data_IF_657377574838
#
_entry.id   IF_657377574838
#
_cell.length_a   1.000
_cell.length_b   1.000
_cell.length_c   1.000
_cell.angle_alpha   90.00
_cell.angle_beta   90.00
_cell.angle_gamma   90.00
#
_symmetry.space_group_name_H-M   'P 1'
#
loop_
_entity.id
_entity.type
_entity.pdbx_description
1 polymer ?
#
# COMPACT_ATOMS: atom_id res chain seq x y z
N UNK A 1 -25.22 -4.85 -4.76
CA UNK A 1 -24.62 -3.52 -4.98
C UNK A 1 -23.29 -4.75 -3.98
N UNK A 2 -22.35 -5.27 -4.49
CA UNK A 2 -21.75 -6.13 -4.05
C UNK A 2 -20.49 -5.36 -4.08
N UNK A 3 -19.48 -5.99 -3.22
CA UNK A 3 -18.27 -4.98 -3.06
C UNK A 3 -17.33 -5.69 -3.96
N UNK A 4 -17.98 -6.68 -4.97
CA UNK A 4 -16.67 -7.38 -5.94
C UNK A 4 -16.87 -6.74 -6.99
N UNK A 5 -17.64 -5.85 -7.52
CA UNK A 5 -18.20 -4.62 -8.21
C UNK A 5 -17.08 -3.35 -8.37
N UNK A 6 -16.67 -3.08 -7.56
CA UNK A 6 -15.68 -2.22 -6.44
C UNK A 6 -14.13 -2.85 -6.66
N UNK A 7 -13.91 -4.15 -6.55
CA UNK A 7 -12.89 -4.20 -6.22
C UNK A 7 -12.61 -4.85 -8.09
N UNK A 8 -13.28 -4.70 -8.90
CA UNK A 8 -13.15 -5.13 -10.03
C UNK A 8 -12.93 -3.80 -10.66
N UNK A 9 -13.82 -2.77 -10.31
CA UNK A 9 -13.46 -1.65 -10.87
C UNK A 9 -12.20 -1.11 -10.43
N UNK A 10 -12.16 -0.71 -9.15
CA UNK A 10 -10.02 -0.36 -8.51
C UNK A 10 -9.22 -1.12 -9.39
N UNK A 11 -9.54 -2.79 -9.41
CA UNK A 11 -8.21 -3.42 -10.95
C UNK A 11 -8.41 -2.37 -11.75
N UNK A 12 -9.48 -2.21 -12.75
CA UNK A 12 -9.47 -2.19 -14.11
C UNK A 12 -8.94 -0.85 -13.81
N UNK A 13 -9.31 0.47 -12.53
CA UNK A 13 -8.46 1.91 -13.05
C UNK A 13 -7.13 1.56 -12.52
N UNK A 14 -6.66 0.68 -11.84
CA UNK A 14 -5.23 0.09 -11.56
C UNK A 14 -4.75 -0.39 -12.56
N UNK A 15 -5.23 -0.90 -13.50
CA UNK A 15 -4.65 -1.78 -15.05
C UNK A 15 -4.35 -0.95 -15.57
N UNK A 16 -5.62 0.38 -15.83
CA UNK A 16 -5.39 1.49 -16.62
C UNK A 16 -4.19 2.36 -16.69
N UNK A 17 -3.38 1.81 -14.99
CA UNK A 17 -2.63 3.06 -14.80
C UNK A 17 -1.08 2.51 -14.53
N UNK A 18 -0.62 1.21 -14.23
CA UNK A 18 0.41 0.55 -14.44
C UNK A 18 0.44 -0.92 -15.75
N UNK A 19 0.92 0.02 -16.90
CA UNK A 19 1.40 -1.35 -17.97
C UNK A 19 1.82 -2.20 -17.47
N UNK A 20 2.26 -3.48 -17.59
CA UNK A 20 2.53 -4.93 -17.35
C UNK A 20 2.23 -5.08 -16.19
N UNK A 21 0.61 -5.47 -15.56
CA UNK A 21 0.27 -5.76 -14.11
C UNK A 21 -0.44 -6.95 -13.81
N UNK A 22 -0.13 -8.14 -14.67
CA UNK A 22 -0.40 -9.43 -14.90
C UNK A 22 0.00 -10.30 -13.58
N UNK A 23 0.61 -10.03 -12.73
CA UNK A 23 1.55 -10.74 -12.07
C UNK A 23 1.40 -10.01 -10.10
N UNK A 24 0.76 -8.76 -9.93
CA UNK A 24 0.47 -8.15 -9.01
C UNK A 24 -0.75 -8.12 -8.05
N UNK A 25 -0.20 -8.73 -6.99
CA UNK A 25 -1.94 -8.88 -6.13
C UNK A 25 -1.88 -7.45 -5.72
N UNK A 26 -3.63 -6.98 -5.26
CA UNK A 26 -4.17 -5.44 -4.77
C UNK A 26 -4.60 -5.30 -3.62
N UNK A 27 -4.23 -4.62 -3.06
CA UNK A 27 -4.80 -4.42 -1.98
C UNK A 27 -5.41 -2.92 -1.79
N UNK A 28 -6.48 -2.35 -1.00
CA UNK A 28 -7.06 -1.62 -0.64
C UNK A 28 -6.65 -0.88 0.52
N UNK A 29 -5.95 0.23 1.09
CA UNK A 29 -5.79 0.74 1.85
C UNK A 29 -6.32 2.11 2.27
N UNK A 30 -6.45 2.03 3.40
CA UNK A 30 -7.15 3.30 3.87
C UNK A 30 -5.76 4.12 4.76
N UNK A 31 -5.42 5.65 4.17
CA UNK A 31 -4.74 6.54 5.12
C UNK A 31 -5.25 6.73 6.75
N UNK A 32 -4.21 6.54 7.25
CA UNK A 32 -4.47 6.82 9.06
C UNK A 32 -4.38 8.24 9.09
N UNK A 33 -4.84 9.17 8.19
CA UNK A 33 -5.24 10.66 8.17
C UNK A 33 -6.19 11.13 7.25
N UNK A 34 -6.45 12.35 7.25
CA UNK A 34 -7.28 13.17 6.24
C UNK A 34 -6.48 13.01 5.12
N UNK A 35 -6.39 11.79 4.00
CA UNK A 35 -6.20 11.86 2.51
C UNK A 35 -6.76 10.92 1.81
N UNK A 36 -6.62 10.90 0.37
CA UNK A 36 -7.67 9.76 -0.13
C UNK A 36 -7.22 8.37 -0.08
N UNK A 37 -7.88 7.88 -0.42
CA UNK A 37 -7.61 6.13 -0.10
C UNK A 37 -6.64 5.45 -1.33
N UNK A 38 -5.83 4.78 -0.80
CA UNK A 38 -4.36 4.12 -1.38
C UNK A 38 -5.09 2.66 -1.78
N UNK A 39 -4.87 2.03 -2.93
CA UNK A 39 -4.89 1.06 -4.05
C UNK A 39 -3.31 0.81 -4.13
N UNK A 40 -2.92 -0.30 -2.96
CA UNK A 40 -1.53 -0.73 -3.17
C UNK A 40 -1.58 -1.94 -4.01
N UNK A 41 -0.79 -2.49 -5.06
CA UNK A 41 -0.26 -3.20 -5.70
C UNK A 41 1.30 -3.73 -5.18
N UNK A 42 1.20 -5.36 -4.79
CA UNK A 42 2.63 -5.56 -4.60
C UNK A 42 2.56 -6.97 -4.88
N UNK A 43 4.00 -7.21 -5.54
CA UNK A 43 4.78 -8.68 -5.84
C UNK A 43 5.67 -8.97 -4.84
N UNK A 44 5.84 -10.38 -5.14
CA UNK A 44 6.71 -11.18 -4.25
C UNK A 44 7.94 -11.44 -4.63
N UNK A 45 8.03 -10.96 -6.42
CA UNK A 45 9.55 -11.56 -6.95
C UNK A 45 9.06 -10.55 -8.61
N UNK A 46 10.28 -9.18 -8.17
CA UNK A 46 10.93 -8.94 -7.18
C UNK A 46 10.03 -8.17 -6.08
N UNK A 47 10.98 -8.07 -4.99
CA UNK A 47 9.77 -7.51 -3.85
C UNK A 47 9.59 -5.97 -4.47
N UNK A 48 8.81 -5.72 -4.53
CA UNK A 48 7.75 -4.19 -5.08
C UNK A 48 6.72 -3.80 -4.53
N UNK A 49 6.28 -2.46 -4.13
CA UNK A 49 5.35 -2.14 -3.79
C UNK A 49 4.64 -0.90 -4.20
N UNK A 50 3.40 -0.72 -4.52
CA UNK A 50 3.15 0.40 -5.48
C UNK A 50 1.98 0.98 -4.88
N UNK A 51 2.33 2.06 -4.49
CA UNK A 51 1.02 2.92 -3.82
C UNK A 51 0.18 4.14 -4.87
N UNK A 52 -0.90 3.29 -5.37
CA UNK A 52 -1.93 4.13 -6.49
C UNK A 52 -2.77 5.02 -5.27
N UNK A 53 -2.64 6.59 -5.36
CA UNK A 53 -3.79 7.16 -4.75
C UNK A 53 -5.03 7.16 -5.23
N UNK A 54 -6.39 6.84 -5.12
CA UNK A 54 -7.55 6.92 -5.74
C UNK A 54 -8.31 8.32 -5.31
N UNK A 55 -9.13 8.54 -6.27
CA UNK A 55 -9.75 9.56 -5.98
C UNK A 55 -11.26 8.88 -6.46
N UNK A 56 -12.29 9.05 -5.72
CA UNK A 56 -13.57 8.05 -5.62
C UNK A 56 -14.69 9.09 -6.01
N UNK A 57 -14.38 10.06 -6.06
CA UNK A 57 -15.39 11.08 -6.63
C UNK A 57 -15.39 11.50 -8.57
N UNK A 58 -14.11 11.03 -8.82
CA UNK A 58 -13.61 11.31 -10.48
C UNK A 58 -13.92 9.25 -11.25
N UNK A 59 -13.91 8.90 -10.06
CA UNK A 59 -13.89 7.36 -10.29
C UNK A 59 -15.42 6.99 -11.75
N UNK A 60 -15.52 5.98 -12.00
CA UNK A 60 -14.54 5.68 -13.00
C UNK A 60 -13.17 6.21 -13.80
N UNK A 61 -13.17 6.78 -13.79
CA UNK A 61 -12.10 8.32 -14.83
C UNK A 61 -10.86 8.01 -14.23
N UNK A 62 -9.93 7.98 -14.53
CA UNK A 62 -8.85 7.42 -14.05
C UNK A 62 -7.93 8.93 -14.58
N UNK A 63 -7.59 9.80 -13.53
CA UNK A 63 -6.85 10.82 -14.11
C UNK A 63 -5.50 10.53 -13.89
N UNK A 64 -4.63 10.73 -15.26
CA UNK A 64 -3.58 10.18 -15.55
C UNK A 64 -2.47 11.06 -14.40
N UNK A 65 -2.45 12.34 -14.09
CA UNK A 65 -1.82 13.17 -12.98
C UNK A 65 -1.82 12.60 -11.53
N UNK A 66 -2.02 11.89 -11.60
CA UNK A 66 -1.71 11.24 -9.83
C UNK A 66 -0.68 10.58 -10.12
N UNK A 67 0.28 11.10 -8.93
CA UNK A 67 1.70 10.50 -8.90
C UNK A 67 1.77 8.96 -7.87
N UNK A 68 1.86 7.92 -8.65
CA UNK A 68 1.84 6.71 -7.80
C UNK A 68 3.76 6.99 -7.94
N UNK A 69 3.73 6.30 -6.30
CA UNK A 69 4.72 5.99 -5.18
C UNK A 69 5.37 4.71 -5.36
N UNK A 70 6.31 4.34 -6.01
CA UNK A 70 6.78 3.17 -6.08
C UNK A 70 8.04 2.89 -4.68
N UNK A 71 7.86 1.74 -4.26
CA UNK A 71 8.86 1.11 -3.20
C UNK A 71 9.30 -0.11 -3.55
N UNK A 72 10.24 -0.27 -3.78
CA UNK A 72 11.03 -1.11 -3.78
C UNK A 72 12.06 -1.06 -2.77
N UNK A 73 13.01 -3.10 -2.81
CA UNK A 73 13.55 -2.97 -1.73
C UNK A 73 14.61 -2.14 -1.72
N UNK A 74 15.47 -1.53 -2.64
CA UNK A 74 16.67 -0.96 -3.07
C UNK A 74 16.13 0.57 -2.87
N UNK A 75 15.52 1.09 -2.92
CA UNK A 75 14.62 2.21 -2.97
C UNK A 75 14.01 2.78 -1.04
N UNK A 76 13.33 1.81 -0.37
CA UNK A 76 13.18 2.30 0.61
C UNK A 76 14.07 2.05 2.10
N UNK A 77 13.62 3.42 2.95
CA UNK A 77 14.65 4.00 3.76
C UNK A 77 14.18 3.29 5.36
N UNK A 78 12.83 3.30 5.46
CA UNK A 78 12.29 2.74 6.51
C UNK A 78 11.42 2.29 6.33
N UNK A 79 11.46 1.36 6.99
CA UNK A 79 9.65 0.67 6.80
C UNK A 79 9.17 0.10 8.32
N UNK A 80 7.74 0.54 8.91
CA UNK A 80 7.66 0.28 10.24
C UNK A 80 6.12 -0.45 10.37
N UNK A 81 5.79 -1.24 11.14
CA UNK A 81 4.64 -1.69 11.34
C UNK A 81 3.91 -0.91 13.15
N UNK A 82 3.29 -0.16 12.94
CA UNK A 82 2.66 0.31 13.86
C UNK A 82 1.60 -0.06 14.82
N UNK A 83 1.43 -1.42 14.57
CA UNK A 83 0.28 -2.44 14.98
C UNK A 83 -1.37 -2.28 14.16
N UNK A 84 -1.67 -0.95 13.93
CA UNK A 84 -3.16 -0.81 13.05
C UNK A 84 -2.38 -0.53 11.63
N UNK A 85 -1.06 -0.29 11.29
CA UNK A 85 -1.03 -0.32 9.74
C UNK A 85 0.45 -0.35 9.57
N UNK A 86 1.02 0.73 8.27
CA UNK A 86 2.20 0.87 7.93
C UNK A 86 2.52 1.77 7.85
N UNK A 87 3.92 2.45 7.94
CA UNK A 87 4.44 3.43 7.98
C UNK A 87 5.85 3.03 6.66
N UNK A 88 5.54 3.11 5.68
CA UNK A 88 6.63 3.17 4.44
C UNK A 88 7.48 4.69 4.23
N UNK A 89 8.80 4.42 4.48
CA UNK A 89 9.58 5.67 3.89
C UNK A 89 10.83 5.22 2.72
N UNK A 90 10.69 6.06 1.93
CA UNK A 90 11.60 6.05 0.68
C UNK A 90 12.89 6.94 0.81
N UNK A 91 13.39 6.46 0.08
CA UNK A 91 15.27 7.54 0.16
C UNK A 91 14.98 8.25 -1.28
N UNK A 92 13.47 8.18 -1.64
CA UNK A 92 13.44 9.64 -2.23
C UNK A 92 12.82 10.22 -1.73
N UNK A 93 12.25 10.23 -0.30
CA UNK A 93 11.76 11.55 0.63
C UNK A 93 10.32 10.93 0.62
N UNK A 94 10.01 9.96 0.24
CA UNK A 94 8.53 9.74 -0.09
C UNK A 94 8.20 8.79 1.52
N UNK A 95 7.17 9.83 2.44
CA UNK A 95 6.90 9.18 3.76
C UNK A 95 5.31 8.95 3.14
N UNK A 96 4.76 7.87 4.43
CA UNK A 96 3.45 7.87 4.12
C UNK A 96 2.90 6.64 5.13
N UNK A 97 1.42 7.10 6.08
CA UNK A 97 0.95 5.95 6.46
C UNK A 97 0.04 5.67 6.40
N UNK A 98 -0.40 3.97 6.29
CA UNK A 98 -1.92 3.56 5.97
C UNK A 98 -2.10 2.42 6.66
N UNK A 99 -3.22 1.65 6.66
CA UNK A 99 -3.80 1.18 7.50
C UNK A 99 -4.70 -0.07 6.39
N UNK A 100 -4.37 -1.45 6.20
CA UNK A 100 -5.18 -2.43 5.37
C UNK A 100 -6.10 -2.85 6.52
N UNK A 101 -7.07 -3.17 5.81
CA UNK A 101 -8.21 -3.82 6.56
C UNK A 101 -8.98 -4.68 5.65
N UNK A 102 -9.50 -5.99 6.07
CA UNK A 102 -10.53 -6.80 5.17
C UNK A 102 -11.20 -6.46 5.19
N UNK A 103 -11.67 -5.81 5.53
CA UNK A 103 -13.57 -5.26 5.28
C UNK A 103 -13.33 -3.54 5.44
N UNK A 104 -12.50 -2.70 4.64
CA UNK A 104 -12.75 -1.37 4.75
C UNK A 104 -13.94 -0.36 4.11
N UNK A 105 -14.72 0.28 4.72
CA UNK A 105 -16.17 0.93 4.54
C UNK A 105 -15.45 2.22 3.59
N UNK A 106 -15.87 1.89 2.17
CA UNK A 106 -15.48 2.78 1.40
C UNK A 106 -16.68 4.02 0.99
N UNK A 107 -16.28 5.12 1.17
CA UNK A 107 -18.17 6.03 0.74
C UNK A 107 -18.22 6.59 -0.57
N UNK A 108 -19.05 5.57 -0.69
CA UNK A 108 -19.77 5.43 -2.00
C UNK A 108 -20.51 7.35 -2.75
N UNK A 109 -19.36 7.85 -3.58
CA UNK A 109 -19.93 9.05 -3.97
C UNK A 109 -21.09 8.74 -5.45
N UNK A 110 -21.30 10.24 -5.54
CA UNK A 110 -22.78 9.85 -6.77
C UNK A 110 -22.28 9.40 -8.26
N UNK A 111 -21.39 9.50 -8.38
CA UNK A 111 -20.86 8.81 -9.95
C UNK A 111 -20.25 7.01 -9.69
N UNK A 112 -19.65 7.12 -8.57
CA UNK A 112 -19.39 5.79 -8.15
C UNK A 112 -20.62 4.64 -8.06
N UNK A 113 -21.20 4.85 -7.23
CA UNK A 113 -22.65 4.84 -6.85
C UNK A 113 -23.77 4.65 -8.45
N UNK A 114 -23.79 5.47 -9.56
CA UNK A 114 -24.16 5.24 -10.18
C UNK A 114 -23.55 4.51 -11.17
N UNK A 115 -22.62 4.24 -11.45
CA UNK A 115 -21.70 3.01 -12.30
C UNK A 115 -21.60 2.03 -11.93
N UNK A 116 -21.63 1.67 -10.46
CA UNK A 116 -22.11 0.30 -9.95
C UNK A 116 -23.36 0.69 -10.11
N UNK A 117 -24.80 0.84 -10.21
CA UNK A 117 -25.88 0.46 -10.60
C UNK A 117 -26.09 0.18 -12.41
N UNK A 118 -25.42 1.05 -13.26
CA UNK A 118 -25.09 0.93 -14.42
C UNK A 118 -24.31 -0.74 -14.70
N UNK A 119 -23.80 -1.15 -14.10
CA UNK A 119 -23.44 -2.96 -14.02
C UNK A 119 -24.27 -3.32 -14.04
N UNK A 120 -24.95 -3.59 -12.68
CA UNK A 120 -25.93 -4.32 -12.22
C UNK A 120 -27.25 -3.73 -11.53
N UNK A 121 -28.41 -3.54 -11.78
CA UNK A 121 -29.18 -2.74 -11.45
C UNK A 121 -29.51 -3.50 -10.87
N UNK A 122 -29.69 -3.53 -9.34
CA UNK A 122 -30.09 -4.09 -7.73
C UNK A 122 -31.47 -3.42 -7.86
N UNK A 123 -32.44 -3.51 -7.16
CA UNK A 123 -33.96 -3.44 -6.54
C UNK A 123 -32.89 -1.92 -5.29
N UNK A 124 -33.55 -0.66 -5.59
CA UNK A 124 -33.16 0.34 -4.20
C UNK A 124 -33.19 -0.57 -2.89
N UNK A 125 -31.53 -0.09 -2.65
CA UNK A 125 -31.71 -0.73 -1.12
C UNK A 125 -31.82 0.55 -0.49
N UNK A 126 -33.00 0.91 0.42
CA UNK A 126 -33.51 2.61 0.56
C UNK A 126 -32.30 2.44 2.31
N UNK A 127 -31.26 1.89 2.60
CA UNK A 127 -30.59 1.85 4.02
C UNK A 127 -29.46 1.90 3.40
N UNK A 128 -28.56 2.68 2.80
CA UNK A 128 -27.56 2.23 2.56
C UNK A 128 -27.12 3.96 2.83
N UNK A 129 -26.11 3.21 3.70
CA UNK A 129 -25.21 4.79 4.22
C UNK A 129 -24.25 5.37 3.71
N UNK A 130 -24.29 5.63 2.35
CA UNK A 130 -23.18 5.93 1.39
C UNK A 130 -22.22 5.03 1.48
N UNK A 131 -21.67 3.85 1.95
CA UNK A 131 -20.92 3.48 2.23
C UNK A 131 -21.03 1.75 1.72
N UNK A 132 -20.12 1.43 1.26
CA UNK A 132 -19.62 0.31 1.06
C UNK A 132 -18.37 -0.67 1.22
N UNK A 133 -18.80 -1.94 2.14
CA UNK A 133 -17.74 -3.15 2.87
C UNK A 133 -17.03 -3.58 1.36
N UNK A 134 -15.55 -3.25 1.05
CA UNK A 134 -14.95 -3.84 0.43
C UNK A 134 -14.31 -5.13 1.07
N UNK A 135 -14.87 -6.15 0.83
CA UNK A 135 -14.42 -8.15 1.21
C UNK A 135 -12.92 -8.15 0.56
N UNK A 136 -11.83 -7.75 1.28
CA UNK A 136 -10.91 -8.30 1.17
C UNK A 136 -9.82 -8.82 1.99
N UNK A 137 -10.63 -9.76 2.73
CA UNK A 137 -10.08 -10.31 4.02
C UNK A 137 -8.77 -11.10 3.68
N UNK A 138 -8.60 -12.19 3.12
CA UNK A 138 -8.05 -13.18 2.68
C UNK A 138 -6.69 -11.81 1.79
N UNK A 139 -6.97 -10.87 0.71
CA UNK A 139 -6.16 -9.89 -0.30
C UNK A 139 -5.27 -9.30 1.50
N UNK A 140 -6.20 -8.28 2.41
CA UNK A 140 -5.11 -8.59 3.41
C UNK A 140 -4.37 -9.42 4.17
N UNK A 141 -4.67 -10.09 4.71
CA UNK A 141 -4.28 -11.36 4.98
C UNK A 141 -2.56 -11.61 4.48
N UNK A 142 -3.03 -11.87 2.63
CA UNK A 142 -1.63 -12.47 2.26
C UNK A 142 -0.93 -10.69 2.19
N UNK A 143 -0.98 -9.66 2.08
CA UNK A 143 -0.71 -8.46 1.99
C UNK A 143 0.08 -8.37 3.43
N UNK A 144 -0.20 -8.68 5.03
CA UNK A 144 0.62 -8.94 5.75
C UNK A 144 1.57 -9.77 6.36
N UNK A 145 1.31 -10.64 5.44
CA UNK A 145 2.37 -11.81 5.33
C UNK A 145 3.18 -11.24 4.40
N UNK A 146 3.21 -11.14 3.34
CA UNK A 146 4.05 -10.24 2.27
C UNK A 146 4.93 -8.88 2.92
N UNK A 147 4.66 -7.73 3.49
CA UNK A 147 4.66 -7.09 4.37
C UNK A 147 5.97 -7.37 5.77
N UNK A 148 5.29 -8.44 6.54
CA UNK A 148 6.49 -9.41 7.03
C UNK A 148 7.81 -10.10 6.41
N UNK A 149 7.28 -10.47 5.43
CA UNK A 149 8.73 -11.19 4.86
C UNK A 149 9.60 -9.70 4.28
N UNK A 150 9.17 -8.95 3.88
CA UNK A 150 9.46 -7.59 3.17
C UNK A 150 10.17 -6.61 4.03
N UNK A 151 9.86 -6.74 5.13
CA UNK A 151 10.53 -6.61 6.26
C UNK A 151 11.79 -7.08 6.92
N UNK A 152 11.46 -8.56 6.96
CA UNK A 152 12.78 -9.36 7.12
C UNK A 152 13.87 -9.24 6.20
N UNK A 153 13.20 -9.52 4.53
CA UNK A 153 14.29 -9.33 4.10
C UNK A 153 15.04 -7.51 3.56
N UNK A 154 14.33 -6.56 4.01
CA UNK A 154 15.02 -5.51 4.13
C UNK A 154 15.75 -5.55 5.30
N UNK A 155 15.53 -6.01 6.92
CA UNK A 155 16.23 -6.36 7.68
C UNK A 155 17.82 -6.98 7.16
N UNK A 156 17.37 -8.27 6.62
CA UNK A 156 18.60 -8.95 6.15
C UNK A 156 19.48 -7.78 5.43
N UNK A 157 18.71 -7.60 4.19
CA UNK A 157 19.79 -6.57 3.26
C UNK A 157 20.40 -5.34 4.01
N UNK A 158 20.02 -4.60 4.94
CA UNK A 158 20.62 -3.91 5.69
C UNK A 158 21.78 -4.55 6.65
N UNK A 159 21.32 -5.55 7.38
CA UNK A 159 22.58 -6.32 7.95
C UNK A 159 24.20 -7.00 6.88
N UNK A 160 23.70 -7.40 6.10
CA UNK A 160 24.76 -7.76 4.94
C UNK A 160 25.60 -6.30 4.49
N UNK A 161 24.87 -4.96 4.41
CA UNK A 161 25.12 -3.66 3.91
C UNK A 161 25.71 -3.01 5.29
N UNK A 162 25.18 -3.41 6.16
CA UNK A 162 25.63 -2.51 7.27
C UNK A 162 27.04 -2.48 8.06
N UNK A 163 27.58 -4.30 7.62
CA UNK A 163 29.06 -4.78 7.97
C UNK A 163 30.51 -4.07 7.85
N UNK A 164 29.78 -2.93 6.65
CA UNK A 164 31.25 -2.33 6.10
C UNK A 164 30.82 -0.68 7.07
N UNK A 165 31.18 -0.79 7.91
CA UNK A 165 31.27 1.12 8.50
C UNK A 165 31.56 1.25 9.92
N UNK A 166 32.95 1.33 9.84
CA UNK A 166 33.78 2.13 10.89
C UNK A 166 33.42 2.13 12.33
N UNK A 167 34.26 1.07 12.75
CA UNK A 167 33.96 2.08 14.21
C UNK A 167 36.14 1.10 14.15
N UNK A 168 37.09 2.61 14.24
CA UNK A 168 38.10 2.62 14.70
C UNK A 168 38.71 2.19 15.69
N UNK A 169 39.32 0.74 16.07
CA UNK A 169 39.80 0.38 17.58
C UNK A 169 41.04 1.55 17.80
N UNK A 170 40.64 2.33 19.43
CA UNK A 170 42.08 2.59 19.90
C UNK A 170 42.71 2.22 20.05
N UNK A 171 43.89 1.96 19.75
CA UNK A 171 44.89 0.95 19.66
C UNK A 171 45.44 1.26 21.40
N UNK A 172 46.12 0.29 22.38
CA UNK A 172 46.32 0.40 23.60
C UNK A 172 47.47 1.34 23.44
N UNK A 173 47.59 2.57 24.62
CA UNK A 173 48.63 3.22 24.90
C UNK A 173 49.17 3.25 26.17
N UNK A 174 50.15 2.36 26.48
CA UNK A 174 50.79 2.62 27.78
C UNK A 174 50.66 3.00 29.32
N UNK A 175 50.58 3.14 29.65
CA UNK A 175 51.03 3.12 31.25
C UNK A 175 52.77 3.93 30.99
N UNK A 176 53.05 4.63 31.39
CA UNK A 176 54.33 4.69 32.51
C UNK A 176 53.64 6.05 33.76
N UNK A 177 53.88 5.13 34.97
CA UNK A 177 54.45 6.37 36.16
C UNK A 177 55.63 6.32 35.99
N UNK A 178 56.34 7.82 36.32
CA UNK A 178 56.48 7.57 38.22
C UNK A 178 55.98 8.76 38.67
#
# INVERSE_FOLDING_TARGET
>A
MDGEDLKHLLRGVFDTRVFNHGDFNLVYAQPSGAGNPWTIGYRRQPLELLLCPVDLDVLPEVPADTSIATVALGNVATLADTGTGYQVETVTGFRTWFEVSGAPRVPLTENLRAHLTALRPCPEQKDDDGTLVLEQDEDAEDFHQFMSHFMDTLESYYAETGETGDAPEPAASGDPRP
#
